data_IF_195513751508
#
_entry.id   IF_195513751508
#
_cell.length_a   1.000
_cell.length_b   1.000
_cell.length_c   1.000
_cell.angle_alpha   90.00
_cell.angle_beta   90.00
_cell.angle_gamma   90.00
#
_symmetry.space_group_name_H-M   'P 1'
#
loop_
_entity.id
_entity.type
_entity.pdbx_description
1 polymer ?
#
# COMPACT_ATOMS: atom_id res chain seq x y z
N UNK A 1 37.98 11.13 11.55
CA UNK A 1 36.73 11.45 11.68
C UNK A 1 36.53 10.35 10.23
N UNK A 2 35.80 8.79 10.29
CA UNK A 2 35.45 8.17 9.31
C UNK A 2 34.61 9.06 8.80
N UNK A 3 34.54 9.02 7.25
CA UNK A 3 33.48 9.56 6.36
C UNK A 3 32.30 9.37 6.34
N UNK A 4 30.88 10.07 6.65
CA UNK A 4 29.91 9.57 6.93
C UNK A 4 29.38 8.49 5.81
N UNK A 5 29.97 8.40 4.87
CA UNK A 5 29.77 7.86 3.50
C UNK A 5 29.73 5.78 4.36
N UNK A 6 30.70 5.68 5.18
CA UNK A 6 31.01 4.49 5.29
C UNK A 6 29.53 3.50 5.99
N UNK A 7 28.66 3.93 7.05
CA UNK A 7 27.42 3.45 7.25
C UNK A 7 26.10 3.58 6.77
N UNK A 8 25.91 4.69 5.69
CA UNK A 8 24.82 4.59 4.35
C UNK A 8 24.58 3.57 3.48
N UNK A 9 23.32 2.94 3.20
CA UNK A 9 23.20 1.86 2.55
C UNK A 9 22.71 2.22 0.83
N UNK A 10 23.81 1.97 -0.01
CA UNK A 10 23.62 2.94 -1.29
C UNK A 10 22.21 2.24 -1.96
N UNK A 11 21.51 3.26 -2.52
CA UNK A 11 20.13 3.03 -3.18
C UNK A 11 20.36 1.84 -4.07
N UNK A 12 19.36 1.30 -4.55
CA UNK A 12 18.70 0.47 -5.14
C UNK A 12 18.10 1.38 -6.55
N UNK A 13 18.01 0.93 -7.74
CA UNK A 13 16.86 1.44 -8.72
C UNK A 13 17.29 3.00 -9.23
N UNK A 14 18.11 3.52 -9.51
CA UNK A 14 19.10 4.92 -10.20
C UNK A 14 20.35 4.41 -11.25
N UNK A 15 20.11 5.53 -11.78
CA UNK A 15 21.43 5.64 -12.78
C UNK A 15 21.97 7.62 -12.38
N UNK A 16 23.16 7.49 -13.07
CA UNK A 16 24.07 8.77 -13.17
C UNK A 16 23.16 9.25 -14.38
N UNK A 17 22.71 10.84 -14.09
CA UNK A 17 22.53 11.73 -14.95
C UNK A 17 23.41 12.22 -15.91
N UNK A 18 23.24 12.87 -17.38
CA UNK A 18 23.70 13.26 -18.10
C UNK A 18 24.60 14.06 -17.60
N UNK A 19 24.51 15.02 -16.88
CA UNK A 19 25.02 16.06 -16.03
C UNK A 19 26.19 15.68 -14.72
N UNK A 20 27.10 16.20 -14.06
CA UNK A 20 28.33 15.32 -13.80
C UNK A 20 27.28 15.82 -11.97
N UNK A 21 28.13 14.17 -11.11
CA UNK A 21 27.60 14.06 -10.27
C UNK A 21 26.10 14.25 -9.71
N UNK A 22 25.40 14.26 -10.78
CA UNK A 22 23.53 14.09 -10.61
C UNK A 22 23.56 12.60 -10.34
N UNK A 23 22.02 12.63 -9.68
CA UNK A 23 21.84 10.93 -10.15
C UNK A 23 20.09 10.95 -10.44
N UNK A 24 19.46 10.27 -11.04
CA UNK A 24 18.04 9.60 -11.53
C UNK A 24 17.65 8.63 -10.63
N UNK A 25 16.65 8.71 -9.71
CA UNK A 25 15.96 7.96 -8.77
C UNK A 25 15.16 7.28 -9.82
N UNK A 26 14.73 5.91 -9.77
CA UNK A 26 13.78 5.07 -10.37
C UNK A 26 12.57 4.13 -9.57
N UNK A 27 12.76 4.86 -8.16
CA UNK A 27 11.98 3.83 -7.51
C UNK A 27 10.27 4.48 -7.02
N UNK A 28 10.05 5.97 -7.74
CA UNK A 28 8.48 6.40 -8.27
C UNK A 28 8.45 6.76 -9.36
N UNK A 29 7.35 7.68 -9.81
CA UNK A 29 7.07 8.03 -10.75
C UNK A 29 7.31 9.94 -10.70
N UNK A 30 8.20 9.90 -9.83
CA UNK A 30 8.84 11.63 -9.36
C UNK A 30 9.60 11.30 -10.32
N UNK A 31 10.89 10.41 -10.29
CA UNK A 31 12.21 10.24 -11.49
C UNK A 31 12.90 11.09 -11.19
N UNK A 32 13.18 11.61 -9.93
CA UNK A 32 13.58 12.65 -9.14
C UNK A 32 15.18 12.39 -9.77
N UNK A 33 15.53 13.35 -10.23
CA UNK A 33 17.23 14.40 -10.53
C UNK A 33 17.61 14.83 -9.62
N UNK A 34 18.51 14.29 -8.63
CA UNK A 34 19.39 14.77 -7.58
C UNK A 34 20.73 15.28 -7.56
N UNK A 35 21.14 16.64 -7.53
CA UNK A 35 22.35 17.07 -7.22
C UNK A 35 22.63 16.38 -6.30
N UNK A 36 24.61 17.07 -6.16
CA UNK A 36 25.14 16.54 -5.45
C UNK A 36 24.87 17.13 -4.50
N UNK A 37 24.97 16.09 -2.71
CA UNK A 37 24.93 16.94 -1.15
C UNK A 37 23.03 17.28 -1.19
N UNK A 38 22.31 16.64 -2.45
CA UNK A 38 20.98 16.95 -2.32
C UNK A 38 19.83 15.86 -2.26
N UNK A 39 18.60 16.14 -1.74
CA UNK A 39 17.76 15.78 -0.99
C UNK A 39 16.60 15.50 -2.75
N UNK A 40 16.00 14.07 -2.58
CA UNK A 40 15.11 13.85 -3.55
C UNK A 40 13.88 13.93 -2.64
N UNK A 41 12.82 13.99 -3.73
CA UNK A 41 11.78 14.20 -2.74
C UNK A 41 11.07 13.96 -1.56
N UNK A 42 11.20 12.31 -1.24
CA UNK A 42 10.45 12.19 0.04
C UNK A 42 11.37 12.40 0.96
N UNK A 43 12.50 12.94 0.90
CA UNK A 43 13.40 13.77 2.01
C UNK A 43 14.40 12.49 2.80
N UNK A 44 14.46 11.40 2.23
CA UNK A 44 15.05 10.45 2.89
C UNK A 44 15.82 9.87 1.91
N UNK A 45 16.15 10.28 0.35
CA UNK A 45 17.18 9.74 -0.57
C UNK A 45 18.34 10.88 -0.60
N UNK A 46 19.27 10.42 -0.83
CA UNK A 46 20.57 11.81 -0.94
C UNK A 46 21.62 11.31 -1.95
N UNK A 47 21.89 12.22 -2.71
CA UNK A 47 23.20 11.80 -3.71
C UNK A 47 24.37 12.65 -2.91
N UNK A 48 25.23 11.23 -2.58
CA UNK A 48 26.67 11.91 -2.01
C UNK A 48 27.71 11.23 -3.15
N UNK A 49 28.43 12.31 -4.30
CA UNK A 49 29.48 12.16 -4.84
C UNK A 49 28.99 11.26 -5.85
N UNK A 50 27.71 11.34 -6.74
CA UNK A 50 27.19 10.89 -8.04
C UNK A 50 26.89 9.55 -7.47
N UNK A 51 26.41 9.28 -6.03
CA UNK A 51 26.01 7.74 -5.43
C UNK A 51 24.65 8.03 -4.65
N UNK A 52 23.62 7.27 -5.12
CA UNK A 52 22.51 7.11 -4.46
C UNK A 52 22.63 7.11 -3.23
N UNK A 53 21.54 7.30 -2.11
CA UNK A 53 21.89 6.61 -0.62
C UNK A 53 20.56 6.74 0.18
N UNK A 54 20.27 6.11 0.71
CA UNK A 54 18.99 5.60 1.67
C UNK A 54 19.32 6.11 2.78
N UNK A 55 18.57 7.21 3.57
CA UNK A 55 19.18 7.82 4.84
C UNK A 55 18.29 7.32 5.95
N UNK A 56 17.13 5.55 5.44
CA UNK A 56 16.29 5.06 6.46
C UNK A 56 15.94 3.52 6.56
N UNK A 57 16.95 3.52 5.90
CA UNK A 57 17.01 1.93 5.22
C UNK A 57 17.12 1.39 6.68
N UNK A 58 17.46 1.31 7.55
CA UNK A 58 17.64 0.39 9.07
C UNK A 58 16.83 1.31 9.95
N UNK A 59 16.28 2.24 10.11
CA UNK A 59 15.85 3.31 11.10
C UNK A 59 14.13 3.13 11.09
N UNK A 60 13.92 1.49 11.43
CA UNK A 60 12.59 1.41 11.32
C UNK A 60 11.89 2.06 12.59
N UNK A 61 10.99 2.75 12.45
CA UNK A 61 10.10 3.94 12.73
C UNK A 61 8.60 2.95 13.68
N UNK A 62 8.25 1.80 13.14
CA UNK A 62 7.16 1.29 13.51
C UNK A 62 7.49 -0.60 13.51
N UNK A 63 7.30 -1.05 14.55
CA UNK A 63 7.57 -2.33 14.04
C UNK A 63 6.33 -3.65 14.99
N UNK A 64 5.18 -3.95 14.89
CA UNK A 64 4.28 -4.35 15.25
C UNK A 64 3.51 -5.49 14.41
N UNK A 65 2.97 -7.40 14.81
CA UNK A 65 1.94 -7.60 14.34
C UNK A 65 0.58 -6.89 14.38
N UNK A 66 0.09 -7.06 13.08
CA UNK A 66 -1.10 -6.73 12.98
C UNK A 66 -2.07 -7.36 12.32
N UNK A 67 -3.50 -8.01 11.84
CA UNK A 67 -3.83 -9.00 11.35
C UNK A 67 -3.71 -8.34 10.02
N UNK A 68 -3.72 -8.73 8.73
CA UNK A 68 -4.18 -8.96 7.43
C UNK A 68 -4.98 -7.93 6.96
N UNK A 69 -6.21 -8.05 7.85
CA UNK A 69 -7.44 -7.63 7.93
C UNK A 69 -7.18 -6.05 7.62
N UNK A 70 -6.12 -5.56 8.56
CA UNK A 70 -5.98 -4.05 8.71
C UNK A 70 -5.36 -3.24 7.59
N UNK A 71 -4.92 -4.41 7.04
CA UNK A 71 -3.95 -3.72 5.58
C UNK A 71 -4.38 -3.85 4.21
N UNK A 72 -6.24 -3.84 4.71
CA UNK A 72 -7.20 -4.00 3.31
C UNK A 72 -6.58 -5.13 2.74
N UNK A 73 -6.19 -6.56 3.21
CA UNK A 73 -5.88 -7.41 2.06
C UNK A 73 -6.62 -8.43 2.19
N UNK A 74 -8.01 -8.63 2.27
CA UNK A 74 -8.95 -9.39 2.67
C UNK A 74 -8.86 -10.67 1.96
N UNK A 75 -8.52 -10.89 0.70
CA UNK A 75 -8.36 -12.12 0.03
C UNK A 75 -6.54 -12.51 -0.17
N UNK A 76 -6.48 -11.80 0.90
CA UNK A 76 -4.58 -12.68 0.98
C UNK A 76 -4.81 -12.67 2.56
N UNK A 77 -4.41 -14.20 2.27
CA UNK A 77 -4.27 -15.24 3.89
C UNK A 77 -5.06 -14.80 4.73
N UNK A 78 -6.74 -14.86 4.29
CA UNK A 78 -7.57 -14.26 5.65
C UNK A 78 -7.32 -14.76 6.97
N UNK A 79 -7.38 -14.00 7.98
CA UNK A 79 -7.28 -14.50 9.39
C UNK A 79 -5.84 -14.48 10.27
N UNK A 80 -4.92 -14.13 9.01
CA UNK A 80 -3.57 -14.89 10.02
C UNK A 80 -3.00 -13.06 10.23
N UNK A 81 -1.64 -13.23 10.82
CA UNK A 81 -1.15 -12.01 11.13
C UNK A 81 -0.13 -11.63 10.34
N UNK A 82 0.11 -10.15 10.55
CA UNK A 82 1.40 -9.95 9.22
C UNK A 82 2.36 -9.06 10.27
N UNK A 83 3.62 -9.07 9.92
CA UNK A 83 4.64 -8.39 10.59
C UNK A 83 4.81 -6.46 9.85
N UNK A 84 4.24 -5.64 10.33
CA UNK A 84 3.97 -4.43 9.99
C UNK A 84 5.27 -3.68 10.37
N UNK A 85 5.60 -2.69 9.36
CA UNK A 85 6.94 -2.32 9.41
C UNK A 85 6.78 -0.95 8.42
N UNK A 86 7.25 0.37 9.11
CA UNK A 86 7.06 1.48 8.63
C UNK A 86 9.21 1.90 8.89
N UNK A 87 8.97 2.91 7.98
CA UNK A 87 10.11 3.95 8.08
C UNK A 87 9.89 5.53 7.43
N UNK A 88 10.31 6.45 8.42
CA UNK A 88 9.91 7.55 8.15
C UNK A 88 10.04 8.12 6.89
N UNK A 89 9.42 8.92 6.48
CA UNK A 89 9.00 9.91 5.18
C UNK A 89 7.89 8.82 4.29
N UNK A 90 7.75 9.99 2.75
CA UNK A 90 7.00 9.37 2.07
C UNK A 90 6.87 10.26 1.00
N UNK A 91 6.71 9.64 -0.31
CA UNK A 91 6.76 10.59 -1.93
C UNK A 91 5.93 11.07 -2.08
N UNK A 92 4.47 11.37 -1.27
CA UNK A 92 3.15 11.91 -1.39
C UNK A 92 3.29 12.92 -0.11
N UNK A 93 2.55 14.04 -0.47
CA UNK A 93 2.21 14.79 0.95
C UNK A 93 0.76 14.94 1.34
N UNK A 94 -0.54 13.99 1.24
CA UNK A 94 -1.25 13.53 1.54
C UNK A 94 -2.09 14.45 2.97
N UNK A 95 -2.84 15.80 2.48
CA UNK A 95 -3.25 16.69 3.34
C UNK A 95 -4.20 15.73 4.51
N UNK A 96 -4.45 14.55 4.34
CA UNK A 96 -5.50 14.12 5.00
C UNK A 96 -4.55 12.64 5.98
N UNK A 97 -4.08 12.65 5.54
CA UNK A 97 -3.05 11.46 5.84
C UNK A 97 -2.98 11.37 7.55
N UNK A 98 -3.54 9.66 7.76
CA UNK A 98 -3.80 9.28 9.27
C UNK A 98 -2.38 9.30 9.81
N UNK A 99 -1.38 8.87 9.02
CA UNK A 99 0.19 8.68 9.68
C UNK A 99 1.29 9.47 9.36
N UNK A 100 0.59 10.71 9.56
CA UNK A 100 1.44 12.30 9.14
C UNK A 100 2.44 12.25 9.77
N UNK A 101 2.51 11.68 10.98
CA UNK A 101 4.21 12.27 12.10
C UNK A 101 5.25 11.34 11.81
N UNK A 102 4.93 10.19 10.95
CA UNK A 102 6.17 9.77 10.46
C UNK A 102 6.08 9.62 8.91
N UNK A 103 4.77 10.18 7.92
CA UNK A 103 5.74 10.33 6.69
C UNK A 103 5.63 11.63 6.36
N UNK A 104 5.21 12.54 7.23
CA UNK A 104 5.68 14.20 6.30
C UNK A 104 6.86 14.27 7.41
N UNK A 105 7.25 14.29 8.37
CA UNK A 105 8.41 14.02 9.25
C UNK A 105 9.92 14.74 8.94
N UNK A 106 10.48 13.65 7.59
CA UNK A 106 11.39 13.82 7.15
C UNK A 106 11.39 15.01 6.51
N UNK A 107 10.31 15.59 5.64
CA UNK A 107 9.93 16.65 5.01
C UNK A 107 9.45 17.98 5.95
N UNK A 108 8.93 18.26 6.89
CA UNK A 108 8.63 19.02 8.11
C UNK A 108 9.48 19.73 8.56
N UNK A 109 10.37 18.95 9.45
CA UNK A 109 11.63 19.18 10.50
C UNK A 109 12.45 18.39 9.92
N UNK A 110 12.98 17.78 8.97
CA UNK A 110 14.25 17.00 8.43
C UNK A 110 14.43 15.78 9.47
N UNK A 111 13.25 15.17 10.09
CA UNK A 111 13.75 14.17 10.98
C UNK A 111 13.51 12.61 10.53
N UNK A 112 14.57 12.25 10.54
CA UNK A 112 14.59 10.76 10.02
C UNK A 112 15.06 9.95 11.60
N UNK A 113 14.38 9.05 12.13
CA UNK A 113 14.45 8.65 13.39
C UNK A 113 13.65 7.38 13.40
N UNK A 114 14.00 6.39 13.92
CA UNK A 114 13.50 4.98 14.17
C UNK A 114 14.88 4.15 15.10
N UNK A 115 14.42 2.89 15.50
CA UNK A 115 15.41 1.69 16.09
C UNK A 115 16.16 1.66 14.64
N UNK A 116 17.94 1.22 15.13
CA UNK A 116 18.32 0.51 13.78
C UNK A 116 17.90 -1.39 14.15
N UNK A 117 16.89 -1.78 12.89
CA UNK A 117 16.63 -3.05 13.11
C UNK A 117 17.18 -3.83 11.76
N UNK A 118 17.88 -4.88 11.71
CA UNK A 118 18.40 -5.40 10.69
C UNK A 118 17.43 -6.16 10.16
N UNK A 119 17.14 -6.12 8.67
CA UNK A 119 16.34 -7.27 7.87
C UNK A 119 16.22 -8.49 8.86
N UNK A 120 16.82 -9.24 9.06
CA UNK A 120 17.26 -10.92 9.89
C UNK A 120 16.77 -10.21 11.32
N UNK A 121 16.49 -9.64 12.02
CA UNK A 121 15.84 -9.49 13.12
C UNK A 121 14.46 -8.89 12.88
N UNK A 122 14.28 -8.29 11.83
CA UNK A 122 12.49 -7.85 10.87
C UNK A 122 12.06 -9.44 11.15
N UNK A 123 12.75 -10.14 10.05
CA UNK A 123 12.11 -11.71 9.76
C UNK A 123 12.26 -12.34 10.94
N UNK A 124 13.25 -12.66 12.06
CA UNK A 124 13.34 -13.29 12.93
C UNK A 124 12.08 -12.94 14.57
N UNK A 125 11.52 -11.26 14.55
CA UNK A 125 10.22 -10.62 14.87
C UNK A 125 8.81 -11.73 14.69
N UNK A 126 9.01 -11.60 12.86
CA UNK A 126 7.82 -11.86 12.26
C UNK A 126 7.74 -13.62 12.50
N UNK A 127 8.62 -14.04 12.72
CA UNK A 127 8.33 -16.00 12.68
C UNK A 127 8.06 -15.86 14.62
N UNK A 128 8.73 -15.22 15.32
CA UNK A 128 8.67 -15.36 16.44
C UNK A 128 7.31 -14.99 16.73
N UNK A 129 6.58 -13.85 16.24
CA UNK A 129 5.13 -13.69 16.54
C UNK A 129 3.96 -14.51 15.72
N UNK A 130 4.72 -15.58 14.89
CA UNK A 130 3.60 -16.54 14.20
C UNK A 130 2.79 -16.09 13.14
N UNK A 131 3.49 -14.75 12.64
CA UNK A 131 3.04 -13.95 11.39
C UNK A 131 3.35 -15.06 10.34
N UNK A 132 2.11 -14.78 9.57
CA UNK A 132 2.60 -15.21 7.56
C UNK A 132 2.90 -14.58 6.65
N UNK A 133 3.12 -12.88 6.97
CA UNK A 133 3.62 -12.51 6.08
C UNK A 133 4.53 -11.16 6.86
N UNK A 134 5.37 -10.17 5.49
CA UNK A 134 5.72 -8.63 6.52
C UNK A 134 4.79 -8.13 5.58
N UNK A 135 4.19 -6.28 6.59
CA UNK A 135 3.64 -5.65 6.01
C UNK A 135 4.40 -4.59 5.73
N UNK A 136 4.68 -4.22 4.44
CA UNK A 136 5.39 -3.05 4.25
C UNK A 136 4.35 -1.55 4.38
N UNK A 137 3.96 -1.10 5.21
CA UNK A 137 2.76 -0.40 5.93
C UNK A 137 3.00 1.11 6.19
N UNK A 138 2.04 1.91 6.48
CA UNK A 138 1.88 2.98 7.43
C UNK A 138 2.53 4.70 6.93
N UNK A 139 3.84 4.40 6.06
CA UNK A 139 4.19 4.66 5.27
C UNK A 139 4.36 4.25 3.70
N UNK A 140 5.41 4.86 2.65
CA UNK A 140 5.25 4.39 1.30
C UNK A 140 6.63 3.31 1.26
N UNK A 141 6.50 2.32 0.91
CA UNK A 141 7.14 1.10 0.60
C UNK A 141 8.19 1.34 0.12
N UNK A 142 7.66 2.03 -1.22
CA UNK A 142 8.57 2.67 -2.17
C UNK A 142 10.05 3.23 -1.80
N UNK A 143 9.78 4.28 -0.48
CA UNK A 143 10.72 5.28 -0.12
C UNK A 143 12.10 3.89 0.41
N UNK A 144 11.72 3.00 1.42
CA UNK A 144 12.67 2.00 1.88
C UNK A 144 12.91 1.07 1.18
N UNK A 145 12.49 0.68 -0.12
CA UNK A 145 12.94 -0.32 -0.95
C UNK A 145 13.70 -1.64 -0.87
N UNK A 146 15.08 -0.89 -0.11
CA UNK A 146 16.40 -1.90 0.04
C UNK A 146 15.84 -2.63 1.36
N UNK A 147 15.31 -2.22 2.08
CA UNK A 147 14.90 -2.91 3.49
C UNK A 147 13.78 -3.99 3.32
N UNK A 148 13.19 -3.16 2.32
CA UNK A 148 11.61 -4.22 2.23
C UNK A 148 12.13 -5.48 0.81
N UNK A 149 13.19 -5.15 0.24
CA UNK A 149 13.88 -6.02 -0.86
C UNK A 149 14.83 -7.32 0.56
N UNK A 150 15.58 -6.81 1.21
CA UNK A 150 16.33 -7.49 1.70
C UNK A 150 15.27 -8.42 3.01
N UNK A 151 14.60 -7.74 3.38
CA UNK A 151 13.47 -8.44 4.45
C UNK A 151 12.69 -9.12 3.36
N UNK A 152 12.33 -8.87 2.05
CA UNK A 152 11.65 -9.73 1.31
C UNK A 152 12.14 -10.96 1.06
N UNK A 153 13.34 -11.42 0.74
CA UNK A 153 14.25 -12.33 0.39
C UNK A 153 14.69 -12.90 1.61
N UNK A 154 14.71 -12.62 2.61
CA UNK A 154 15.27 -13.67 3.66
C UNK A 154 14.10 -14.09 4.58
N UNK A 155 12.79 -13.47 4.16
CA UNK A 155 11.56 -14.13 4.82
C UNK A 155 11.33 -15.12 4.04
N UNK A 156 11.56 -14.92 2.84
CA UNK A 156 11.04 -15.99 1.75
C UNK A 156 11.35 -17.47 2.55
N UNK A 157 13.10 -17.52 2.25
CA UNK A 157 13.54 -18.75 3.32
C UNK A 157 13.03 -19.00 4.06
N UNK A 158 12.32 -18.40 5.45
CA UNK A 158 11.82 -18.66 6.44
C UNK A 158 10.08 -18.80 6.31
N UNK A 159 9.69 -18.91 5.10
CA UNK A 159 8.39 -18.99 4.29
C UNK A 159 7.60 -18.16 4.85
N UNK A 160 7.79 -17.22 4.94
CA UNK A 160 6.92 -15.79 4.94
C UNK A 160 6.42 -15.28 3.48
N UNK A 161 5.61 -14.87 3.34
CA UNK A 161 5.07 -13.86 2.41
C UNK A 161 5.16 -12.63 2.80
N UNK A 162 5.20 -11.80 1.49
CA UNK A 162 5.82 -9.72 1.89
C UNK A 162 4.30 -9.14 1.22
N UNK A 163 4.14 -8.09 1.80
CA UNK A 163 2.88 -7.23 1.20
C UNK A 163 3.25 -6.25 1.35
N UNK A 164 2.45 -5.10 0.52
CA UNK A 164 2.84 -3.37 0.39
C UNK A 164 1.74 -2.99 0.66
N UNK A 165 1.34 -2.15 1.48
CA UNK A 165 0.22 -0.91 1.68
C UNK A 165 1.27 0.22 0.65
N UNK A 166 0.54 0.59 -0.23
CA UNK A 166 0.94 1.56 -1.28
C UNK A 166 0.36 2.50 -2.05
N UNK A 167 0.73 3.81 -2.06
CA UNK A 167 0.21 5.27 -2.74
C UNK A 167 0.06 4.42 -4.44
N UNK A 168 0.44 3.72 -4.71
CA UNK A 168 0.90 2.91 -6.16
C UNK A 168 1.63 4.05 -6.91
N UNK A 169 2.20 4.75 -6.39
CA UNK A 169 3.25 5.58 -7.81
C UNK A 169 4.62 4.85 -7.86
N UNK A 170 4.45 3.89 -8.07
CA UNK A 170 6.02 2.88 -8.32
C UNK A 170 5.90 3.20 -9.87
N UNK A 171 7.08 2.89 -10.19
CA UNK A 171 7.97 2.74 -11.88
C UNK A 171 7.77 1.15 -11.88
N UNK A 172 7.52 0.84 -13.36
CA UNK A 172 7.36 -0.30 -13.72
C UNK A 172 9.01 -1.06 -13.12
N UNK A 173 10.13 -0.37 -13.39
CA UNK A 173 11.47 -0.74 -12.58
C UNK A 173 11.13 -1.16 -11.11
N UNK A 174 10.13 -0.45 -10.49
CA UNK A 174 10.20 -0.81 -9.31
C UNK A 174 9.23 -1.93 -8.70
N UNK A 175 8.18 -2.17 -9.64
CA UNK A 175 7.58 -3.38 -9.56
C UNK A 175 8.51 -4.41 -9.92
N UNK A 176 9.13 -4.66 -11.39
CA UNK A 176 9.79 -5.66 -11.71
C UNK A 176 11.26 -5.99 -10.48
N UNK A 177 11.50 -5.12 -10.07
CA UNK A 177 12.51 -5.25 -8.70
C UNK A 177 11.49 -6.04 -7.36
N UNK A 178 10.88 -5.80 -7.30
CA UNK A 178 9.49 -6.90 -6.05
C UNK A 178 9.54 -7.87 -6.81
N UNK A 179 8.93 -7.90 -7.94
CA UNK A 179 8.19 -9.11 -8.05
C UNK A 179 8.46 -10.67 -8.06
N UNK A 180 9.60 -10.46 -7.75
CA UNK A 180 10.49 -12.09 -6.93
C UNK A 180 10.30 -12.12 -5.52
N UNK A 181 9.92 -11.61 -4.76
CA UNK A 181 9.35 -11.38 -3.52
C UNK A 181 8.22 -10.65 -2.76
N UNK A 182 7.60 -9.82 -3.72
CA UNK A 182 5.85 -9.29 -3.11
C UNK A 182 5.47 -10.37 -4.03
N UNK A 183 4.64 -10.68 -2.90
CA UNK A 183 3.19 -11.48 -2.75
C UNK A 183 1.92 -11.06 -3.36
N UNK A 184 1.85 -9.87 -2.40
CA UNK A 184 0.66 -9.00 -2.25
C UNK A 184 0.60 -7.54 -2.04
N UNK A 185 -0.20 -6.90 -2.51
CA UNK A 185 -0.07 -4.95 -2.33
C UNK A 185 -1.26 -4.98 -2.42
N UNK A 186 -1.79 -4.06 -1.54
CA UNK A 186 -2.78 -3.17 -1.49
C UNK A 186 -2.44 -1.95 -2.21
N UNK A 187 -2.96 -1.34 -2.97
CA UNK A 187 -3.08 0.10 -3.80
C UNK A 187 -3.93 0.91 -3.24
N UNK A 188 -3.39 2.53 -2.63
CA UNK A 188 -4.61 3.21 -2.40
C UNK A 188 -5.03 4.29 -3.96
N UNK A 189 -5.93 3.68 -4.64
CA UNK A 189 -6.65 4.90 -5.34
C UNK A 189 -7.55 5.77 -4.90
N UNK A 190 -6.77 6.41 -4.76
CA UNK A 190 -7.10 8.03 -3.46
C UNK A 190 -8.65 8.44 -4.37
N UNK A 191 -8.46 8.44 -5.19
CA UNK A 191 -9.43 9.48 -5.79
C UNK A 191 -9.51 9.58 -7.63
N UNK A 192 -10.44 9.84 -8.64
CA UNK A 192 -10.53 9.53 -10.19
C UNK A 192 -10.04 10.90 -10.53
N UNK A 193 -9.73 12.13 -9.98
CA UNK A 193 -9.21 13.31 -10.06
C UNK A 193 -7.83 13.41 -10.32
N UNK A 194 -7.95 14.18 -11.36
CA UNK A 194 -6.06 14.82 -10.97
C UNK A 194 -5.73 15.93 -10.38
N UNK A 195 -7.14 16.75 -10.40
CA UNK A 195 -7.22 18.41 -9.74
C UNK A 195 -6.91 17.81 -7.71
N UNK A 196 -7.97 16.45 -7.27
CA UNK A 196 -7.67 15.90 -6.17
C UNK A 196 -6.18 15.52 -5.63
N UNK A 197 -5.51 14.83 -7.03
CA UNK A 197 -4.28 14.22 -6.59
C UNK A 197 -3.04 15.66 -6.07
N UNK A 198 -2.99 16.31 -7.76
CA UNK A 198 -2.43 17.63 -7.27
C UNK A 198 -2.96 18.53 -5.72
N UNK A 199 -4.12 19.12 -5.61
CA UNK A 199 -4.49 19.30 -4.15
C UNK A 199 -4.16 18.92 -2.93
N UNK A 200 -4.01 17.81 -2.68
CA UNK A 200 -4.53 17.38 -1.83
C UNK A 200 -3.03 16.66 -1.66
N UNK A 201 -3.02 15.56 -2.66
CA UNK A 201 -1.79 14.66 -2.51
C UNK A 201 -0.37 15.21 -2.89
N UNK A 202 -0.47 16.31 -3.36
CA UNK A 202 0.89 17.21 -4.47
C UNK A 202 1.62 15.87 -5.26
N UNK A 203 0.65 15.48 -6.29
CA UNK A 203 1.17 14.27 -6.72
C UNK A 203 0.17 14.19 -8.17
N UNK A 204 -0.02 12.88 -8.87
CA UNK A 204 -0.98 12.88 -10.15
C UNK A 204 -1.36 11.36 -10.12
N UNK A 205 -2.20 11.20 -10.68
CA UNK A 205 -3.40 10.24 -10.76
C UNK A 205 -2.76 9.45 -11.81
N UNK A 206 -2.17 9.83 -13.03
CA UNK A 206 -2.55 8.69 -14.08
C UNK A 206 -1.08 7.70 -13.64
N UNK A 207 -0.06 7.84 -13.19
CA UNK A 207 1.11 6.93 -12.96
C UNK A 207 0.22 5.95 -11.44
N UNK A 208 -0.74 6.61 -10.95
CA UNK A 208 -1.35 5.06 -10.05
C UNK A 208 -2.26 4.42 -10.85
N UNK A 209 -2.88 4.85 -11.74
CA UNK A 209 -3.60 4.39 -13.03
C UNK A 209 -3.08 3.17 -13.85
N UNK A 210 -1.46 3.70 -13.80
CA UNK A 210 -0.53 2.92 -14.99
C UNK A 210 0.42 1.82 -14.11
N UNK A 211 0.36 1.67 -12.87
CA UNK A 211 1.07 0.83 -11.79
C UNK A 211 -0.45 0.03 -11.11
N UNK A 212 -1.32 0.41 -11.25
CA UNK A 212 -2.84 -0.69 -11.33
C UNK A 212 -2.72 -1.41 -12.15
N UNK A 213 -2.63 -1.01 -13.46
CA UNK A 213 -2.86 -1.78 -14.78
C UNK A 213 -1.81 -2.65 -14.91
N UNK A 214 -0.51 -2.24 -14.66
CA UNK A 214 0.47 -3.01 -15.00
C UNK A 214 0.96 -4.28 -13.98
N UNK A 215 0.58 -3.84 -12.36
CA UNK A 215 0.46 -5.35 -11.56
C UNK A 215 -0.48 -5.95 -11.93
N UNK A 216 -1.87 -5.58 -12.35
CA UNK A 216 -2.90 -6.56 -12.52
C UNK A 216 -2.88 -7.46 -13.87
N UNK A 217 -1.90 -7.06 -15.06
CA UNK A 217 -1.59 -7.60 -16.27
C UNK A 217 -0.47 -8.61 -16.40
N UNK A 218 0.45 -7.48 -15.82
CA UNK A 218 1.98 -8.07 -15.61
C UNK A 218 2.82 -9.10 -14.76
N UNK A 219 2.07 -9.19 -13.68
CA UNK A 219 2.49 -9.57 -12.65
C UNK A 219 1.48 -10.66 -12.37
N UNK A 220 2.13 -11.45 -11.02
CA UNK A 220 1.35 -12.29 -10.18
C UNK A 220 1.01 -12.11 -8.93
N UNK A 221 1.34 -11.15 -8.48
CA UNK A 221 1.66 -9.79 -6.94
C UNK A 221 -0.48 -9.83 -6.89
N UNK A 222 -0.74 -10.51 -5.96
CA UNK A 222 -2.37 -10.36 -5.52
C UNK A 222 -2.72 -9.12 -5.38
N UNK A 223 -3.67 -8.14 -6.32
CA UNK A 223 -3.68 -6.63 -6.11
C UNK A 223 -5.13 -7.13 -5.25
N UNK A 224 -4.88 -5.85 -3.93
CA UNK A 224 -6.44 -4.91 -3.89
C UNK A 224 -6.60 -3.47 -3.84
N UNK A 225 -7.64 -2.68 -3.64
CA UNK A 225 -7.38 -1.67 -3.78
C UNK A 225 -8.28 -0.72 -2.81
N UNK A 226 -8.01 0.39 -2.23
CA UNK A 226 -8.73 0.90 -1.35
C UNK A 226 -9.22 2.34 -1.96
N UNK A 227 -9.92 3.09 -1.44
CA UNK A 227 -10.50 4.12 -1.45
C UNK A 227 -10.93 4.80 0.24
N UNK A 228 -9.93 5.84 0.67
CA UNK A 228 -10.53 6.55 1.43
C UNK A 228 -11.34 7.53 0.80
N UNK A 229 -12.48 7.47 1.04
CA UNK A 229 -13.72 8.28 1.15
C UNK A 229 -13.73 9.58 2.06
N UNK A 230 -13.36 10.89 1.40
CA UNK A 230 -13.46 12.08 1.49
C UNK A 230 -14.55 12.92 1.43
N UNK A 231 -15.66 13.26 2.50
CA UNK A 231 -17.02 14.36 2.14
C UNK A 231 -17.01 15.33 0.98
N UNK A 232 -17.27 15.81 -0.01
CA UNK A 232 -16.82 16.81 -0.70
C UNK A 232 -15.77 16.90 -1.39
N UNK A 233 -14.69 15.80 -1.39
CA UNK A 233 -13.55 15.86 -2.19
C UNK A 233 -13.87 14.30 -2.82
N UNK A 234 -13.96 13.79 -2.95
CA UNK A 234 -14.04 12.37 -3.77
C UNK A 234 -15.04 11.06 -4.14
N UNK A 235 -16.73 11.62 -3.23
CA UNK A 235 -17.29 10.87 -3.13
C UNK A 235 -19.02 11.37 -3.78
N UNK A 236 -18.44 11.98 -4.75
CA UNK A 236 -19.48 12.22 -6.18
C UNK A 236 -19.79 10.72 -6.39
N UNK A 237 -20.65 10.39 -7.42
CA UNK A 237 -21.09 9.40 -8.35
C UNK A 237 -20.58 9.59 -9.38
N UNK A 238 -20.42 10.36 -10.22
CA UNK A 238 -19.73 10.28 -11.16
C UNK A 238 -18.19 9.32 -11.22
N UNK A 239 -17.30 10.19 -10.31
CA UNK A 239 -16.14 9.87 -9.67
C UNK A 239 -15.90 8.30 -9.16
N UNK A 240 -17.05 7.70 -8.73
CA UNK A 240 -16.99 6.69 -7.99
C UNK A 240 -17.51 5.72 -9.24
N UNK A 241 -18.08 5.95 -10.56
CA UNK A 241 -18.26 5.01 -11.30
C UNK A 241 -17.05 5.13 -11.94
N UNK A 242 -16.46 6.48 -12.33
CA UNK A 242 -15.10 6.03 -12.92
C UNK A 242 -14.18 4.94 -12.38
N UNK A 243 -14.01 5.42 -11.27
CA UNK A 243 -13.16 4.24 -10.75
C UNK A 243 -13.57 3.09 -10.27
N UNK A 244 -14.93 2.77 -10.30
CA UNK A 244 -15.41 1.57 -10.29
C UNK A 244 -15.13 0.55 -11.20
N UNK A 245 -15.02 1.50 -12.69
CA UNK A 245 -15.34 1.01 -14.13
C UNK A 245 -13.59 1.08 -14.81
N UNK A 246 -13.02 1.75 -14.01
CA UNK A 246 -11.62 1.90 -14.24
C UNK A 246 -11.07 0.29 -13.45
N UNK A 247 -11.42 -0.03 -11.98
CA UNK A 247 -10.83 -1.06 -11.19
C UNK A 247 -11.55 -2.35 -12.64
N UNK A 248 -12.89 -2.68 -13.08
CA UNK A 248 -13.39 -3.14 -13.72
C UNK A 248 -12.38 -3.76 -15.08
N UNK A 249 -12.50 -2.57 -15.46
CA UNK A 249 -11.61 -2.84 -17.04
C UNK A 249 -10.15 -2.78 -16.99
N UNK A 250 -9.76 -2.23 -16.14
CA UNK A 250 -7.88 -2.40 -15.61
C UNK A 250 -7.59 -3.19 -15.04
N UNK A 251 -7.98 -3.72 -13.73
CA UNK A 251 -7.36 -4.23 -12.42
C UNK A 251 -7.95 -6.18 -13.01
N UNK A 252 -9.26 -5.80 -13.27
CA UNK A 252 -10.25 -7.15 -13.71
C UNK A 252 -11.74 -7.06 -12.36
N UNK A 253 -12.89 -7.70 -12.44
CA UNK A 253 -13.76 -7.84 -11.62
C UNK A 253 -13.69 -8.82 -10.70
N UNK A 254 -12.74 -9.37 -9.91
CA UNK A 254 -11.85 -9.88 -8.88
C UNK A 254 -11.19 -9.90 -8.16
N UNK A 255 -10.79 -8.17 -8.29
CA UNK A 255 -9.68 -7.31 -7.82
C UNK A 255 -10.94 -6.76 -6.44
N UNK A 256 -10.70 -7.15 -5.37
CA UNK A 256 -11.45 -6.00 -4.57
C UNK A 256 -11.27 -4.76 -4.31
N UNK A 257 -12.75 -4.13 -3.99
CA UNK A 257 -12.18 -2.50 -3.34
C UNK A 257 -12.93 -2.54 -2.82
N UNK A 258 -11.59 -1.80 -1.69
CA UNK A 258 -12.17 -1.28 -0.16
C UNK A 258 -12.47 0.13 -0.33
N UNK A 259 -13.58 0.34 0.43
CA UNK A 259 -14.29 1.72 0.60
C UNK A 259 -13.89 2.09 2.05
N UNK A 260 -12.84 2.94 2.23
CA UNK A 260 -12.83 2.98 3.65
C UNK A 260 -13.30 4.15 4.08
N UNK A 261 -14.17 4.59 5.24
CA UNK A 261 -14.35 5.75 5.78
C UNK A 261 -13.26 6.70 6.49
N UNK A 262 -13.51 7.56 6.53
CA UNK A 262 -12.52 8.68 6.49
C UNK A 262 -13.33 9.47 7.67
N UNK A 263 -12.23 9.66 8.60
CA UNK A 263 -12.05 10.80 10.22
C UNK A 263 -11.11 11.48 10.17
N UNK A 264 -11.83 13.01 10.19
CA UNK A 264 -10.70 14.03 10.42
C UNK A 264 -9.39 13.62 11.09
N UNK A 265 -8.49 14.30 10.10
CA UNK A 265 -7.20 14.18 10.40
C UNK A 265 -6.06 15.23 9.79
N UNK A 266 -4.82 15.50 10.67
CA UNK A 266 -4.07 16.02 9.93
C UNK A 266 -4.39 17.45 9.32
N UNK A 267 -4.55 18.03 8.14
CA UNK A 267 -4.98 19.54 7.92
C UNK A 267 -6.08 19.39 8.01
N UNK A 268 -6.99 18.08 7.90
CA UNK A 268 -8.44 18.24 7.52
C UNK A 268 -9.06 17.92 8.68
N UNK A 269 -8.67 18.29 9.74
CA UNK A 269 -9.38 18.40 11.12
C UNK A 269 -10.84 19.07 11.28
N UNK A 270 -10.84 19.68 10.62
CA UNK A 270 -12.20 21.09 9.89
C UNK A 270 -13.37 19.92 9.54
N UNK A 271 -12.77 19.17 8.83
CA UNK A 271 -13.78 18.12 7.95
C UNK A 271 -14.55 17.28 8.77
N UNK A 272 -15.61 16.50 8.23
CA UNK A 272 -16.80 15.82 8.83
C UNK A 272 -16.61 14.71 8.25
N UNK A 273 -16.02 13.34 9.31
CA UNK A 273 -16.30 11.70 9.01
C UNK A 273 -17.45 11.13 8.21
N UNK A 274 -16.97 10.49 6.90
CA UNK A 274 -17.41 10.00 6.24
C UNK A 274 -19.22 9.77 6.30
N UNK A 275 -20.24 9.41 5.78
CA UNK A 275 -21.57 9.83 6.06
C UNK A 275 -21.29 8.29 5.47
N UNK A 276 -22.47 7.01 6.37
CA UNK A 276 -22.12 5.88 5.99
C UNK A 276 -22.96 5.49 4.69
N UNK A 277 -24.18 6.41 4.23
CA UNK A 277 -24.75 6.24 3.37
C UNK A 277 -23.86 6.62 2.28
N UNK A 278 -22.89 7.36 2.06
CA UNK A 278 -21.94 7.94 1.13
C UNK A 278 -21.19 6.93 0.78
N UNK A 279 -20.54 6.00 1.90
CA UNK A 279 -20.14 4.50 1.55
C UNK A 279 -20.96 3.48 0.95
N UNK A 280 -22.37 3.37 1.25
CA UNK A 280 -23.15 2.33 0.69
C UNK A 280 -23.58 2.21 -0.53
N UNK A 281 -23.71 3.90 -1.08
CA UNK A 281 -23.69 4.77 -2.41
C UNK A 281 -22.60 4.15 -3.15
N UNK A 282 -21.59 4.32 -2.39
CA UNK A 282 -20.17 3.82 -3.29
C UNK A 282 -19.75 2.21 -3.32
N UNK A 283 -20.69 1.19 -2.53
CA UNK A 283 -20.77 0.02 -2.42
C UNK A 283 -21.64 -0.67 -3.56
N UNK A 284 -23.05 0.58 -3.38
CA UNK A 284 -24.02 -0.13 -4.48
C UNK A 284 -23.01 0.43 -6.12
N UNK A 285 -22.54 1.26 -6.59
CA UNK A 285 -22.06 1.68 -7.49
C UNK A 285 -20.10 0.41 -8.10
N UNK A 286 -19.92 0.07 -7.12
CA UNK A 286 -19.20 -1.11 -7.07
C UNK A 286 -19.95 -2.24 -7.80
N UNK A 287 -20.81 -2.58 -7.09
CA UNK A 287 -21.15 -3.69 -7.46
C UNK A 287 -22.57 -3.68 -9.00
N UNK A 288 -22.85 -3.18 -9.29
CA UNK A 288 -23.21 -2.65 -10.58
C UNK A 288 -22.19 -1.78 -11.85
N UNK A 289 -20.87 -1.37 -11.32
CA UNK A 289 -20.17 -2.21 -12.42
C UNK A 289 -19.35 -3.20 -12.80
N UNK A 290 -19.80 -4.28 -11.70
CA UNK A 290 -19.42 -4.96 -12.06
C UNK A 290 -18.46 -5.63 -11.43
N UNK A 291 -17.89 -5.17 -10.12
CA UNK A 291 -17.04 -5.58 -9.24
C UNK A 291 -18.03 -6.78 -8.27
N UNK A 292 -17.13 -8.31 -8.28
CA UNK A 292 -17.40 -9.33 -7.36
C UNK A 292 -17.12 -8.80 -5.64
N UNK A 293 -16.30 -7.98 -5.55
CA UNK A 293 -16.31 -8.00 -4.26
C UNK A 293 -15.60 -6.09 -3.49
N UNK A 294 -16.72 -5.91 -2.81
CA UNK A 294 -16.70 -4.53 -2.32
C UNK A 294 -16.53 -4.86 -1.09
N UNK A 295 -16.17 -3.83 -0.21
CA UNK A 295 -16.11 -3.65 1.00
C UNK A 295 -16.13 -2.36 1.88
N UNK A 296 -16.93 -1.89 2.75
CA UNK A 296 -17.10 -1.49 3.94
C UNK A 296 -16.20 -1.16 4.95
N UNK A 297 -14.86 -0.07 4.70
CA UNK A 297 -13.77 -0.67 6.08
C UNK A 297 -14.75 0.93 6.98
N UNK A 298 -13.71 0.63 7.96
CA UNK A 298 -14.22 1.67 9.34
C UNK A 298 -15.39 1.79 9.41
N UNK A 299 -16.38 0.87 9.55
CA UNK A 299 -17.99 0.92 10.24
C UNK A 299 -17.90 0.16 11.07
N UNK A 300 -17.74 -0.37 12.03
CA UNK A 300 -18.28 -0.73 13.28
C UNK A 300 -19.64 -1.99 13.12
N UNK A 301 -19.67 -2.99 13.31
CA UNK A 301 -20.69 -3.74 12.97
C UNK A 301 -21.20 -4.24 11.66
N UNK A 302 -20.41 -3.33 10.74
CA UNK A 302 -20.90 -3.56 9.59
C UNK A 302 -20.72 -5.18 9.06
N UNK A 303 -21.22 -5.76 8.20
CA UNK A 303 -21.49 -7.02 7.38
C UNK A 303 -20.54 -6.77 6.22
N UNK A 304 -20.68 -5.58 5.81
CA UNK A 304 -19.76 -5.28 4.52
C UNK A 304 -18.33 -5.58 4.73
N UNK A 305 -17.87 -6.12 5.65
CA UNK A 305 -16.50 -6.78 5.94
C UNK A 305 -16.26 -8.40 5.42
N UNK A 306 -17.54 -8.85 5.15
CA UNK A 306 -17.44 -10.24 5.03
C UNK A 306 -17.19 -10.24 3.36
N UNK A 307 -16.71 -11.72 3.40
CA UNK A 307 -16.42 -11.91 2.12
C UNK A 307 -18.34 -12.94 1.70
N UNK A 308 -18.78 -12.68 0.69
CA UNK A 308 -20.12 -13.67 0.04
C UNK A 308 -19.83 -14.15 -1.39
N UNK A 309 -20.15 -14.89 -1.83
CA UNK A 309 -20.00 -16.03 -2.72
C UNK A 309 -20.40 -15.00 -4.02
N UNK A 310 -19.60 -14.53 -4.73
CA UNK A 310 -20.76 -13.55 -5.44
C UNK A 310 -21.41 -14.36 -6.78
N UNK A 311 -21.52 -15.88 -6.88
CA UNK A 311 -22.38 -16.16 -7.81
C UNK A 311 -23.71 -16.85 -6.97
N UNK A 312 -23.58 -17.46 -5.54
CA UNK A 312 -25.10 -17.80 -5.34
C UNK A 312 -24.95 -17.10 -3.73
N UNK A 313 -24.69 -16.01 -3.75
CA UNK A 313 -24.49 -15.00 -2.34
C UNK A 313 -24.14 -15.70 -0.76
N UNK A 314 -23.68 -17.11 -0.48
CA UNK A 314 -23.30 -17.84 0.73
C UNK A 314 -22.29 -17.26 1.17
N UNK A 315 -22.28 -16.63 2.31
CA UNK A 315 -21.50 -16.27 3.30
C UNK A 315 -20.48 -16.73 3.75
N UNK A 316 -19.02 -16.82 2.87
CA UNK A 316 -17.93 -17.53 2.74
C UNK A 316 -16.73 -16.98 3.86
N UNK A 317 -16.51 -16.22 4.06
CA UNK A 317 -15.61 -15.40 5.34
C UNK A 317 -16.75 -14.41 6.29
N UNK A 318 -16.76 -14.99 7.45
CA UNK A 318 -17.41 -13.70 8.60
C UNK A 318 -16.40 -12.94 9.06
N UNK A 319 -16.64 -11.80 8.92
CA UNK A 319 -15.44 -10.63 9.80
C UNK A 319 -16.17 -10.03 10.64
N UNK A 320 -15.20 -9.74 11.72
CA UNK A 320 -15.83 -8.51 12.73
C UNK A 320 -14.47 -8.07 13.46
N UNK A 321 -15.30 -6.85 12.76
CA UNK A 321 -13.72 -6.30 12.53
C UNK A 321 -12.84 -6.50 11.86
N UNK A 322 -11.58 -6.99 12.81
CA UNK A 322 -10.49 -7.82 12.15
C UNK A 322 -10.10 -9.04 12.69
N UNK A 323 -11.22 -9.71 12.85
CA UNK A 323 -11.09 -11.03 13.58
C UNK A 323 -11.85 -11.69 12.20
N UNK A 324 -11.53 -12.82 12.29
CA UNK A 324 -12.46 -14.21 11.39
C UNK A 324 -12.90 -15.03 12.31
N UNK A 325 -14.52 -14.76 12.17
CA UNK A 325 -14.85 -15.44 12.76
C UNK A 325 -15.36 -17.07 12.05
N UNK A 326 -15.54 -16.98 11.11
CA UNK A 326 -15.46 -18.04 10.21
C UNK A 326 -15.15 -17.99 8.70
N UNK A 327 -14.31 -19.16 8.39
CA UNK A 327 -13.79 -19.06 6.67
C UNK A 327 -14.28 -20.54 6.57
N UNK A 328 -15.37 -20.14 5.41
CA UNK A 328 -15.94 -22.06 4.49
C UNK A 328 -15.43 -22.15 3.47
N UNK A 329 -14.51 -21.12 2.94
CA UNK A 329 -13.43 -21.17 1.68
C UNK A 329 -12.51 -22.80 1.57
N UNK A 330 -12.92 -23.21 0.21
CA UNK A 330 -12.34 -24.88 0.50
C UNK A 330 -11.70 -24.71 -1.05
N UNK A 331 -10.43 -25.04 -1.03
CA UNK A 331 -9.70 -25.14 -2.35
C UNK A 331 -10.08 -24.10 -3.08
N UNK A 332 -9.63 -22.70 -2.87
CA UNK A 332 -10.32 -21.19 -3.03
C UNK A 332 -11.78 -21.11 -3.75
N UNK A 333 -12.71 -22.41 -3.37
CA UNK A 333 -13.61 -22.28 -4.10
C UNK A 333 -14.90 -22.19 -2.41
N UNK A 334 -15.88 -21.88 -3.31
CA UNK A 334 -17.50 -21.51 -2.75
C UNK A 334 -17.95 -23.19 -2.22
N UNK A 335 -18.00 -23.46 -1.03
CA UNK A 335 -18.31 -25.03 -0.34
C UNK A 335 -20.21 -25.39 -1.54
N UNK A 336 -20.54 -24.49 -1.64
CA UNK A 336 -22.23 -24.40 -1.75
C UNK A 336 -22.38 -24.86 -3.80
N UNK A 337 -21.89 -23.72 -3.82
CA UNK A 337 -21.63 -23.81 -5.64
C UNK A 337 -20.86 -24.18 -6.38
N UNK A 338 -19.44 -24.14 -6.03
CA UNK A 338 -18.28 -24.57 -6.83
C UNK A 338 -17.33 -23.27 -7.34
N UNK A 339 -18.01 -22.22 -7.64
CA UNK A 339 -17.49 -21.03 -7.72
C UNK A 339 -16.29 -20.93 -6.99
N UNK A 340 -14.91 -20.56 -8.06
CA UNK A 340 -13.39 -20.28 -7.58
C UNK A 340 -13.74 -18.48 -7.16
N UNK A 341 -13.33 -18.53 -5.85
CA UNK A 341 -12.66 -17.38 -4.87
C UNK A 341 -11.72 -16.66 -5.44
N UNK A 342 -11.64 -15.53 -5.86
CA UNK A 342 -10.35 -15.29 -6.21
C UNK A 342 -9.35 -14.55 -5.35
N UNK A 343 -8.32 -14.75 -4.98
CA UNK A 343 -7.30 -14.66 -3.70
C UNK A 343 -6.18 -15.41 -3.65
N UNK A 344 -5.12 -15.07 -2.73
CA UNK A 344 -4.00 -15.53 -2.67
C UNK A 344 -3.82 -16.37 -1.24
N UNK A 345 -4.26 -18.00 -1.23
CA UNK A 345 -3.94 -19.10 0.03
C UNK A 345 -5.68 -18.52 0.67
N UNK A 346 -6.01 -18.82 -0.32
CA UNK A 346 -7.50 -18.80 0.53
C UNK A 346 -8.52 -20.15 1.45
#
# INVERSE_FOLDING_TARGET
>A
MESPKNNLKRGVLWEPSEEDKKVRCKLCNWRCIIDDGKLGRCSVRTNIDGILYSLNYDKVCSANPDPIEKKPLFHFQPGTSSFSIATMGCNFRCEFCQNWQISQAALEDGRISGQAISPEQIVEGAVRSGCKSIAYTYTEPTIFMELCNDCGRIGKEHGLTNVFVSNGFMTREAIDFARDWLNGINVDLKSFSEDYYKRLCKARLQPVLDTISYIAKETNIWLEITTLLIPGENDSEDELKQLADFIVSKAGADVPWHISRFHPQYKYYDSVATPVESLKRAEQIGKEAGLHYVYLGNVPGAKSESTFCYNCGQMLIERIGYRIAANLIKDSCCPDCGTKIAGFEL
#
